data_IF_458700456298
#
_entry.id   IF_458700456298
#
_cell.length_a   1.000
_cell.length_b   1.000
_cell.length_c   1.000
_cell.angle_alpha   90.00
_cell.angle_beta   90.00
_cell.angle_gamma   90.00
#
_symmetry.space_group_name_H-M   'P 1'
#
loop_
_entity.id
_entity.type
_entity.pdbx_description
1 polymer ?
#
# COMPACT_ATOMS: atom_id res chain seq x y z
N UNK A 1 -27.94 -1.18 5.13
CA UNK A 1 -26.82 -0.46 6.33
C UNK A 1 -26.30 0.56 5.92
N UNK A 2 -26.20 1.13 6.70
CA UNK A 2 -25.47 1.96 6.21
C UNK A 2 -23.93 2.23 7.13
N UNK A 3 -22.69 1.71 6.11
CA UNK A 3 -21.34 1.95 6.33
C UNK A 3 -20.84 2.90 6.82
N UNK A 4 -19.81 3.15 7.57
CA UNK A 4 -19.06 4.46 7.83
C UNK A 4 -17.81 4.55 6.97
N UNK A 5 -17.61 3.79 6.22
CA UNK A 5 -16.53 3.53 5.59
C UNK A 5 -16.56 2.28 4.31
N UNK A 6 -16.39 2.23 3.66
CA UNK A 6 -16.52 1.35 2.06
C UNK A 6 -14.85 0.15 2.26
N UNK A 7 -14.06 1.17 2.76
CA UNK A 7 -12.98 0.20 2.68
C UNK A 7 -11.88 0.40 3.77
N UNK A 8 -11.39 -0.32 4.75
CA UNK A 8 -10.70 -0.51 5.49
C UNK A 8 -9.60 -0.74 5.67
N UNK A 9 -8.63 -0.10 5.65
CA UNK A 9 -6.98 -0.42 5.36
C UNK A 9 -6.30 -0.47 6.57
N UNK A 10 -5.94 -1.65 7.28
CA UNK A 10 -5.36 -2.12 8.47
C UNK A 10 -3.41 -1.79 8.00
N UNK A 11 -2.92 -1.25 8.69
CA UNK A 11 -1.29 -0.90 8.67
C UNK A 11 -0.89 0.14 7.25
N UNK A 12 -0.54 1.16 7.91
CA UNK A 12 0.44 2.03 7.06
C UNK A 12 1.90 1.96 6.45
N UNK A 13 2.10 0.55 6.36
CA UNK A 13 3.49 0.52 5.35
C UNK A 13 2.84 0.72 3.92
N UNK A 14 4.06 0.75 3.29
CA UNK A 14 4.02 0.82 2.01
C UNK A 14 3.16 0.48 1.32
N UNK A 15 2.89 -0.78 1.11
CA UNK A 15 1.54 -1.67 0.56
C UNK A 15 0.16 -0.59 1.09
N UNK A 16 -0.15 -0.83 2.17
CA UNK A 16 -0.96 -0.25 3.03
C UNK A 16 -1.19 1.70 2.95
N UNK A 17 -0.53 2.12 2.58
CA UNK A 17 -0.60 3.76 1.63
C UNK A 17 -0.76 3.97 0.55
N UNK A 18 -0.26 2.30 -0.20
CA UNK A 18 -0.65 2.76 -1.50
C UNK A 18 -2.43 1.77 -1.52
N UNK A 19 -2.36 0.86 -1.23
CA UNK A 19 -3.75 0.52 -1.48
C UNK A 19 -5.03 1.40 -0.56
N UNK A 20 -4.88 2.26 0.89
CA UNK A 20 -5.72 3.53 1.02
C UNK A 20 -5.97 4.43 -0.22
N UNK A 21 -4.15 5.04 -0.65
CA UNK A 21 -4.66 6.13 -1.79
C UNK A 21 -5.71 5.54 -3.44
N UNK A 22 -5.20 4.53 -3.42
CA UNK A 22 -5.60 3.71 -4.58
C UNK A 22 -7.47 3.46 -4.14
N UNK A 23 -7.81 2.90 -3.61
CA UNK A 23 -9.23 2.97 -2.32
C UNK A 23 -10.36 4.35 -2.97
N UNK A 24 -9.34 5.73 -2.03
CA UNK A 24 -9.87 6.74 -1.69
C UNK A 24 -10.12 7.70 -2.85
N UNK A 25 -9.16 7.52 -3.66
CA UNK A 25 -9.08 8.00 -5.17
C UNK A 25 -9.81 7.01 -6.36
N UNK A 26 -10.33 5.81 -6.12
CA UNK A 26 -11.64 5.13 -6.95
C UNK A 26 -13.02 5.90 -5.83
N UNK A 27 -12.99 6.36 -4.98
CA UNK A 27 -14.24 7.23 -5.29
C UNK A 27 -14.97 6.30 -3.66
N UNK A 28 -13.81 5.42 -2.83
CA UNK A 28 -14.39 5.17 -1.46
C UNK A 28 -14.12 5.70 -0.65
N UNK A 29 -15.15 6.10 0.42
CA UNK A 29 -15.11 5.98 1.99
C UNK A 29 -13.72 4.65 2.04
N UNK A 30 -12.85 5.74 2.67
CA UNK A 30 -11.92 4.79 2.91
C UNK A 30 -11.30 5.38 4.57
N UNK A 31 -10.95 4.56 5.76
CA UNK A 31 -10.36 4.28 6.54
C UNK A 31 -8.81 3.61 6.33
N UNK A 32 -8.04 4.28 7.11
CA UNK A 32 -6.43 3.82 7.26
C UNK A 32 -6.23 3.90 8.32
N UNK A 33 -5.76 2.47 8.96
CA UNK A 33 -5.78 2.20 10.75
C UNK A 33 -4.13 2.01 10.89
N UNK A 34 -3.52 2.59 12.03
CA UNK A 34 -2.05 2.18 12.12
C UNK A 34 -1.44 2.60 13.53
N UNK A 35 -0.82 1.64 14.17
CA UNK A 35 -0.79 1.91 15.50
C UNK A 35 0.52 3.35 15.66
N UNK A 36 0.99 3.72 15.04
CA UNK A 36 1.44 5.00 14.92
C UNK A 36 2.02 5.66 13.55
N UNK A 37 1.10 6.61 13.82
CA UNK A 37 0.66 8.03 12.50
C UNK A 37 2.47 8.07 11.96
N UNK A 38 2.81 8.35 12.67
CA UNK A 38 4.47 8.85 12.57
C UNK A 38 5.61 7.84 11.91
N UNK A 39 5.16 6.80 11.73
CA UNK A 39 5.54 5.52 11.01
C UNK A 39 5.28 4.70 10.15
N UNK A 40 4.15 6.11 9.63
CA UNK A 40 3.55 5.76 8.03
C UNK A 40 4.46 5.59 6.93
N UNK A 41 4.47 4.72 6.15
CA UNK A 41 5.79 4.24 5.05
C UNK A 41 7.35 4.12 5.73
N UNK A 42 7.09 3.96 6.98
CA UNK A 42 8.74 3.94 7.07
C UNK A 42 9.78 3.27 6.82
N UNK A 43 10.86 3.47 6.03
CA UNK A 43 11.84 2.16 5.56
C UNK A 43 12.51 1.99 7.23
N UNK A 44 12.15 0.54 6.96
CA UNK A 44 13.05 0.32 8.14
C UNK A 44 14.27 -0.73 8.10
N UNK A 45 14.71 -1.06 7.00
CA UNK A 45 15.87 -1.50 6.99
C UNK A 45 16.81 0.19 6.28
N UNK A 46 17.06 -1.04 4.72
CA UNK A 46 17.82 0.65 3.78
C UNK A 46 17.03 1.60 3.29
N UNK A 47 16.97 2.60 2.93
CA UNK A 47 15.90 3.72 2.70
C UNK A 47 16.47 4.01 1.83
N UNK A 48 15.94 2.70 0.28
CA UNK A 48 15.87 2.25 -0.87
C UNK A 48 14.68 1.84 -1.60
N UNK A 49 14.40 2.46 -2.85
CA UNK A 49 13.08 2.18 -3.28
C UNK A 49 13.83 1.63 -4.73
N UNK A 50 13.09 0.26 -5.02
CA UNK A 50 13.65 -0.53 -6.52
C UNK A 50 14.67 -1.11 -6.32
N UNK A 51 15.55 -1.67 -7.08
CA UNK A 51 17.04 -2.22 -7.50
C UNK A 51 16.19 -3.83 -8.38
N UNK A 52 16.52 -4.27 -8.69
CA UNK A 52 16.66 -6.17 -9.17
C UNK A 52 14.99 -6.22 -9.08
N UNK A 53 14.49 -6.50 -9.87
CA UNK A 53 12.97 -7.21 -9.69
C UNK A 53 11.61 -6.18 -9.23
N UNK A 54 12.12 -5.40 -8.33
CA UNK A 54 11.76 -4.12 -7.30
C UNK A 54 11.71 -2.63 -8.04
N UNK A 55 12.41 -1.93 -8.82
CA UNK A 55 12.12 -1.53 -9.76
C UNK A 55 11.00 -1.67 -10.82
N UNK A 56 10.84 -2.68 -11.70
CA UNK A 56 10.31 -2.87 -12.19
C UNK A 56 8.70 -2.94 -11.51
N UNK A 57 8.19 -3.03 -10.60
CA UNK A 57 6.72 -3.32 -9.33
C UNK A 57 6.50 -1.59 -9.11
N UNK A 58 7.52 -0.64 -8.97
CA UNK A 58 7.22 0.27 -8.69
C UNK A 58 7.06 0.83 -9.91
N UNK A 59 7.42 0.59 -10.98
CA UNK A 59 7.29 1.59 -12.64
C UNK A 59 5.68 0.62 -12.37
N UNK A 60 5.29 -0.35 -12.49
CA UNK A 60 3.99 -1.18 -12.47
C UNK A 60 2.84 0.11 -11.87
N UNK A 61 3.20 0.05 -10.18
CA UNK A 61 2.49 0.84 -9.28
C UNK A 61 2.33 2.34 -9.52
N UNK A 62 3.41 2.64 -10.67
CA UNK A 62 3.35 4.04 -11.09
C UNK A 62 2.13 4.10 -12.33
N UNK A 63 2.44 3.29 -13.24
CA UNK A 63 1.62 3.51 -14.56
C UNK A 63 0.18 3.19 -13.96
N UNK A 64 -0.19 2.85 -12.68
CA UNK A 64 -1.33 2.58 -12.27
C UNK A 64 -1.80 3.79 -11.35
N UNK A 65 -1.03 4.69 -10.98
CA UNK A 65 -1.27 5.79 -10.73
C UNK A 65 -0.95 5.83 -9.04
N UNK A 66 -0.07 5.21 -8.80
CA UNK A 66 0.38 5.05 -7.25
C UNK A 66 1.38 6.53 -7.25
N UNK A 67 1.70 6.22 -5.45
CA UNK A 67 2.70 7.20 -5.21
C UNK A 67 4.02 7.01 -5.03
N UNK A 68 4.10 5.48 -5.02
CA UNK A 68 5.62 5.41 -4.60
C UNK A 68 6.65 6.06 -5.10
N UNK A 69 6.71 6.04 -6.95
CA UNK A 69 7.45 6.69 -7.59
C UNK A 69 7.65 8.13 -7.49
N UNK A 70 6.20 8.59 -7.17
CA UNK A 70 6.65 10.01 -7.10
C UNK A 70 7.38 10.77 -5.45
N UNK A 71 7.36 10.25 -4.50
CA UNK A 71 7.41 10.24 -2.83
C UNK A 71 8.86 10.11 -3.51
N UNK A 72 9.09 8.79 -4.06
CA UNK A 72 10.86 8.24 -3.71
C UNK A 72 11.98 9.74 -4.56
N UNK A 73 11.02 9.62 -6.25
CA UNK A 73 11.92 11.08 -7.45
C UNK A 73 11.80 12.21 -6.03
N UNK A 74 10.80 12.91 -5.39
CA UNK A 74 11.12 13.97 -4.21
C UNK A 74 11.90 13.58 -2.90
N UNK A 75 12.16 12.65 -2.40
CA UNK A 75 12.98 12.41 -1.60
C UNK A 75 14.09 11.87 -2.03
N UNK A 76 14.26 11.12 -3.11
CA UNK A 76 15.37 10.58 -3.62
C UNK A 76 17.11 11.37 -2.84
N UNK A 77 18.66 11.19 -2.72
CA UNK A 77 19.70 11.56 -2.45
C UNK A 77 20.38 11.36 -3.17
N UNK A 78 20.10 9.30 -3.60
CA UNK A 78 21.07 9.33 -4.72
C UNK A 78 19.84 8.38 -5.40
N UNK A 79 20.90 8.24 -7.10
CA UNK A 79 19.76 7.81 -7.73
C UNK A 79 21.15 6.45 -8.33
N UNK A 80 20.64 5.14 -8.59
CA UNK A 80 22.05 4.88 -9.37
C UNK A 80 20.91 3.22 -10.39
N UNK A 81 20.91 3.37 -11.73
CA UNK A 81 20.90 1.84 -12.51
C UNK A 81 21.86 1.02 -12.16
N UNK A 82 21.16 -0.18 -11.90
CA UNK A 82 22.15 -1.58 -11.48
C UNK A 82 21.58 -2.03 -12.67
N UNK A 83 22.80 -3.30 -13.11
CA UNK A 83 23.09 -4.22 -13.94
C UNK A 83 23.14 -3.80 -15.28
N UNK A 84 23.78 -2.70 -15.34
CA UNK A 84 24.01 -1.72 -16.38
C UNK A 84 24.94 -2.85 -17.85
N UNK A 85 26.00 -3.69 -17.19
CA UNK A 85 26.69 -4.29 -17.71
C UNK A 85 25.86 -5.90 -18.84
N UNK A 86 24.21 -6.20 -18.30
CA UNK A 86 24.09 -7.32 -18.25
C UNK A 86 22.58 -7.08 -19.32
N UNK A 87 22.85 -5.66 -19.97
CA UNK A 87 21.64 -5.42 -20.97
C UNK A 87 20.62 -4.44 -20.55
N UNK A 88 19.65 -3.59 -21.99
CA UNK A 88 18.47 -3.00 -20.67
C UNK A 88 17.60 -3.62 -20.41
N UNK A 89 17.29 -5.15 -20.70
CA UNK A 89 16.24 -5.52 -20.61
C UNK A 89 16.43 -5.93 -18.55
N UNK A 90 17.78 -6.04 -18.15
CA UNK A 90 17.83 -6.21 -16.74
C UNK A 90 18.72 -5.20 -16.08
N UNK A 91 18.39 -3.63 -16.58
CA UNK A 91 18.65 -2.62 -15.88
C UNK A 91 17.69 -2.41 -15.19
N UNK A 92 17.83 -2.15 -13.69
CA UNK A 92 17.02 -1.55 -12.48
C UNK A 92 17.26 -0.48 -11.66
N UNK A 93 16.39 0.19 -11.77
CA UNK A 93 16.95 1.90 -11.54
C UNK A 93 16.59 1.62 -9.28
N UNK A 94 17.48 2.27 -9.29
CA UNK A 94 17.54 1.84 -7.44
C UNK A 94 18.10 3.57 -7.10
N UNK A 95 16.95 4.19 -6.49
CA UNK A 95 16.90 5.15 -5.37
C UNK A 95 17.20 5.22 -3.97
N UNK A 96 18.12 6.19 -3.72
CA UNK A 96 18.62 5.84 -1.88
C UNK A 96 17.84 7.17 -1.76
N UNK A 97 17.07 7.12 -0.60
CA UNK A 97 15.51 8.31 -0.29
C UNK A 97 16.17 9.08 0.95
N UNK A 98 16.07 10.13 1.43
CA UNK A 98 16.03 10.42 3.19
C UNK A 98 14.26 10.00 3.33
N UNK A 99 15.25 8.94 4.40
CA UNK A 99 13.99 8.36 5.09
C UNK A 99 13.01 9.29 6.19
N UNK A 100 13.39 10.28 6.37
CA UNK A 100 12.55 11.41 7.69
C UNK A 100 11.71 11.75 6.38
N UNK A 101 11.95 12.23 5.26
CA UNK A 101 11.51 13.43 4.30
C UNK A 101 10.40 12.22 3.61
N UNK A 102 10.80 11.02 3.28
CA UNK A 102 10.12 9.95 3.00
C UNK A 102 8.87 9.57 3.79
N UNK A 103 9.18 9.29 4.98
CA UNK A 103 7.61 9.11 6.00
C UNK A 103 7.18 10.35 5.62
N UNK A 104 7.33 11.47 5.97
CA UNK A 104 6.57 12.84 6.04
C UNK A 104 5.94 13.08 4.81
N UNK A 105 6.37 12.83 4.19
CA UNK A 105 6.07 13.37 2.34
C UNK A 105 4.23 12.54 2.27
N UNK A 106 4.98 10.69 2.77
CA UNK A 106 4.11 10.06 2.43
C UNK A 106 2.52 10.49 3.11
N UNK A 107 2.74 10.90 4.62
CA UNK A 107 1.84 11.19 5.46
C UNK A 107 1.01 12.59 4.89
N UNK A 108 1.88 13.31 4.65
CA UNK A 108 1.26 14.66 3.96
C UNK A 108 0.09 14.46 2.53
N UNK A 109 0.79 13.43 1.72
CA UNK A 109 0.23 12.75 0.51
C UNK A 109 -1.49 12.68 1.15
N UNK A 110 -1.56 11.20 2.05
CA UNK A 110 -2.26 10.76 2.40
C UNK A 110 -3.47 11.51 3.29
N UNK A 111 -2.85 12.30 4.51
CA UNK A 111 -3.68 13.51 4.69
C UNK A 111 -4.31 14.53 3.98
N UNK A 112 -4.08 14.59 2.53
CA UNK A 112 -4.73 15.46 1.45
C UNK A 112 -5.80 14.66 0.28
N UNK A 113 -5.33 13.13 0.15
CA UNK A 113 -6.44 12.84 -0.35
C UNK A 113 -8.19 13.15 0.30
N UNK A 114 -8.74 13.08 -0.52
CA UNK A 114 -10.06 13.50 -0.35
C UNK A 114 -10.89 11.53 -0.11
N UNK A 115 -11.88 12.45 0.41
CA UNK A 115 -12.10 10.23 1.55
C UNK A 115 -11.62 9.37 1.74
N UNK A 116 -10.55 10.15 2.53
CA UNK A 116 -9.44 9.44 3.03
C UNK A 116 -9.35 9.51 4.71
N UNK A 117 -9.83 9.11 5.47
CA UNK A 117 -9.69 9.09 7.05
C UNK A 117 -8.70 8.50 7.37
N UNK A 118 -7.51 8.86 8.13
CA UNK A 118 -6.53 8.04 9.52
C UNK A 118 -6.87 7.62 10.92
N UNK A 119 -6.83 6.78 11.27
CA UNK A 119 -6.99 6.39 12.66
C UNK A 119 -5.79 5.57 13.39
N UNK A 120 -5.61 6.77 14.46
CA UNK A 120 -4.07 5.88 14.78
C UNK A 120 -4.66 4.61 16.01
N UNK A 121 -4.92 3.47 15.80
CA UNK A 121 -5.30 2.59 16.80
C UNK A 121 -4.72 1.28 16.30
N UNK A 122 -4.57 -0.03 17.78
CA UNK A 122 -4.45 -1.08 17.31
C UNK A 122 -5.67 -1.89 17.08
N UNK A 123 -5.32 -2.79 15.78
CA UNK A 123 -6.63 -3.78 15.28
C UNK A 123 -6.27 -5.51 16.18
N UNK A 124 -6.92 -5.68 16.45
CA UNK A 124 -6.89 -7.09 18.18
C UNK A 124 -7.61 -8.39 17.04
N UNK A 125 -8.92 -7.99 16.24
CA UNK A 125 -9.41 -9.14 15.72
C UNK A 125 -10.53 -8.18 14.87
N UNK A 126 -11.12 -9.22 13.96
CA UNK A 126 -12.17 -8.63 12.96
C UNK A 126 -13.38 -9.73 13.33
N UNK A 127 -14.53 -8.55 13.27
CA UNK A 127 -15.83 -8.87 13.60
C UNK A 127 -16.95 -8.72 12.11
N UNK A 128 -17.01 -10.26 11.85
CA UNK A 128 -17.67 -10.84 10.63
C UNK A 128 -18.95 -10.83 10.90
N UNK A 129 -20.19 -9.83 10.74
CA UNK A 129 -20.99 -10.29 10.13
C UNK A 129 -21.99 -11.11 9.26
N UNK A 130 -22.48 -12.23 9.35
CA UNK A 130 -22.60 -12.92 8.27
C UNK A 130 -23.96 -12.57 8.07
N UNK A 131 -24.77 -11.59 6.98
CA UNK A 131 -26.15 -11.75 6.44
C UNK A 131 -25.91 -12.96 5.62
N UNK A 132 -26.86 -13.75 6.22
CA UNK A 132 -27.75 -15.19 5.49
C UNK A 132 -27.46 -14.71 3.91
N UNK A 133 -26.59 -14.86 3.25
CA UNK A 133 -26.55 -14.27 2.23
C UNK A 133 -26.57 -15.85 1.40
N UNK A 134 -27.18 -16.48 1.40
CA UNK A 134 -27.18 -17.80 0.56
C UNK A 134 -26.90 -17.59 -0.62
N UNK A 135 -25.81 -16.79 -0.89
CA UNK A 135 -25.28 -16.83 -2.33
C UNK A 135 -23.86 -16.23 -2.51
N UNK A 136 -23.24 -16.17 -0.81
CA UNK A 136 -21.52 -15.88 -0.85
C UNK A 136 -20.66 -16.73 -1.25
N UNK A 137 -20.03 -16.83 -2.41
CA UNK A 137 -18.92 -18.05 -2.48
C UNK A 137 -17.33 -17.62 -1.98
N UNK A 138 -17.51 -17.21 -1.06
CA UNK A 138 -16.57 -17.25 -0.30
C UNK A 138 -16.56 -17.63 1.13
N UNK A 139 -17.01 -18.98 1.74
CA UNK A 139 -16.45 -19.45 2.88
C UNK A 139 -15.28 -19.34 2.83
N UNK A 140 -14.84 -18.59 4.46
CA UNK A 140 -13.83 -19.51 5.09
C UNK A 140 -14.64 -20.55 6.33
N UNK A 141 -13.36 -21.98 6.29
CA UNK A 141 -13.67 -22.53 6.96
C UNK A 141 -13.57 -21.79 8.37
N UNK A 142 -13.76 -22.87 9.34
CA UNK A 142 -13.56 -22.43 10.91
C UNK A 142 -11.98 -22.61 11.46
N UNK A 143 -11.17 -23.13 10.58
CA UNK A 143 -9.32 -23.04 10.72
C UNK A 143 -9.11 -21.74 9.65
N UNK A 144 -9.83 -20.59 8.77
CA UNK A 144 -9.74 -19.26 8.21
C UNK A 144 -8.50 -20.23 6.84
N UNK A 145 -9.57 -21.54 5.99
CA UNK A 145 -8.66 -21.63 5.24
C UNK A 145 -10.10 -21.65 3.98
N UNK A 146 -9.55 -21.20 2.49
CA UNK A 146 -10.36 -20.62 1.83
C UNK A 146 -11.04 -22.41 1.44
N UNK A 147 -12.19 -22.15 1.48
CA UNK A 147 -13.47 -23.90 0.77
C UNK A 147 -13.78 -23.66 -0.40
N UNK A 148 -13.42 -23.51 -1.12
CA UNK A 148 -14.32 -22.24 -2.63
C UNK A 148 -13.26 -23.23 -3.76
N UNK A 149 -13.48 -23.51 -4.60
CA UNK A 149 -13.21 -23.64 -5.92
C UNK A 149 -13.75 -22.36 -6.81
N UNK A 150 -12.34 -21.97 -7.45
CA UNK A 150 -12.19 -20.71 -8.09
C UNK A 150 -12.80 -21.33 -9.53
N UNK A 151 -14.13 -20.66 -10.15
CA UNK A 151 -14.39 -20.94 -11.57
C UNK A 151 -13.63 -20.44 -12.38
N UNK A 152 -13.77 -21.87 -13.00
CA UNK A 152 -13.18 -21.88 -14.82
C UNK A 152 -13.04 -20.62 -15.81
#
# INVERSE_FOLDING_TARGET
MKFDYDVIVVGAGHAGCEAAAAAARAGASTLLITMDLNKIAQMSCNPAVGGIAKGQIVREIDALGGYMGIVTDRTAIQFRMLNRSKGPAMWSPRAQSDRMRFSALWRSILENIPGLSMWQDSVTSLLIETNDCEKCPLELDRAGEWAGTLPD
#
